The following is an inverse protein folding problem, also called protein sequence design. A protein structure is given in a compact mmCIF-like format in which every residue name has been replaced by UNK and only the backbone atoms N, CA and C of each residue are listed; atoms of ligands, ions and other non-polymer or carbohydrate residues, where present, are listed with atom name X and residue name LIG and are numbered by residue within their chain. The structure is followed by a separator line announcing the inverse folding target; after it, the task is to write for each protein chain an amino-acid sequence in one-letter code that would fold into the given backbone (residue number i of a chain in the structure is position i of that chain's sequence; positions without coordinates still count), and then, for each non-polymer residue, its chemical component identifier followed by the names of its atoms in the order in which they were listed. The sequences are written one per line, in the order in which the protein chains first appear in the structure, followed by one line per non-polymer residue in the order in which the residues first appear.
data_IF_456938255753
#
_entry.id   IF_456938255753
#
_cell.length_a   1.000
_cell.length_b   1.000
_cell.length_c   1.000
_cell.angle_alpha   90.00
_cell.angle_beta   90.00
_cell.angle_gamma   90.00
#
_symmetry.space_group_name_H-M   'P 1'
#
loop_
_entity.id
_entity.type
_entity.pdbx_description
1 polymer ?
#
# COMPACT_ATOMS: atom_id res chain seq x y z
N UNK A 1 -8.13 -14.00 17.58
CA UNK A 1 -7.14 -13.17 16.86
C UNK A 1 -7.22 -11.74 16.85
N UNK A 2 -6.83 -10.93 17.11
CA UNK A 2 -6.95 -9.69 16.37
C UNK A 2 -6.60 -9.29 14.87
N UNK A 3 -6.68 -8.77 13.89
CA UNK A 3 -6.20 -8.25 12.78
C UNK A 3 -4.46 -7.86 13.29
N UNK A 4 -4.77 -6.64 13.78
CA UNK A 4 -3.22 -6.05 14.22
C UNK A 4 -2.11 -6.72 14.81
N UNK A 5 -2.97 -7.75 15.81
CA UNK A 5 -1.54 -8.76 16.07
C UNK A 5 -1.40 -9.77 15.31
N UNK A 6 -2.09 -10.29 13.85
CA UNK A 6 -1.37 -10.70 13.27
C UNK A 6 -0.81 -10.32 11.98
N UNK A 7 -1.49 -8.74 11.51
CA UNK A 7 -0.07 -7.65 10.85
C UNK A 7 1.38 -7.46 11.90
N UNK A 8 1.39 -7.48 13.08
CA UNK A 8 2.72 -7.30 13.72
C UNK A 8 3.31 -8.40 14.03
N UNK A 9 2.62 -10.18 13.22
CA UNK A 9 3.64 -11.05 13.55
C UNK A 9 4.13 -11.23 12.71
N UNK A 10 3.25 -10.59 11.18
CA UNK A 10 3.91 -11.17 9.76
C UNK A 10 5.15 -9.81 9.89
N UNK A 11 5.09 -9.03 10.30
CA UNK A 11 5.42 -7.69 10.40
C UNK A 11 7.44 -8.22 11.04
N UNK A 12 7.18 -9.14 12.09
CA UNK A 12 8.25 -9.83 12.62
C UNK A 12 8.96 -10.78 12.20
N UNK A 13 7.81 -11.53 11.41
CA UNK A 13 8.98 -12.41 10.37
C UNK A 13 9.44 -12.00 9.40
N UNK A 14 8.60 -10.62 8.50
CA UNK A 14 9.60 -10.56 7.31
C UNK A 14 11.15 -9.82 7.89
N UNK A 15 11.21 -9.19 9.21
CA UNK A 15 12.22 -8.47 10.25
C UNK A 15 12.97 -9.66 10.00
N UNK A 16 12.62 -10.95 10.42
CA UNK A 16 13.58 -11.89 11.29
C UNK A 16 14.44 -12.36 9.86
N UNK A 17 13.39 -12.59 8.38
CA UNK A 17 14.18 -12.92 7.14
C UNK A 17 15.30 -11.87 7.00
N UNK A 18 15.27 -10.58 7.01
CA UNK A 18 16.03 -9.99 6.47
C UNK A 18 16.82 -9.31 7.32
N UNK A 19 17.07 -9.57 8.38
CA UNK A 19 18.24 -9.30 9.50
C UNK A 19 19.67 -9.94 9.50
N UNK A 20 19.79 -10.77 8.24
CA UNK A 20 21.15 -11.34 7.68
C UNK A 20 22.20 -10.04 7.25
N UNK A 21 21.53 -8.88 7.07
CA UNK A 21 22.64 -7.96 6.96
C UNK A 21 22.61 -6.47 7.93
N UNK A 22 23.57 -6.37 8.47
CA UNK A 22 23.92 -5.57 9.91
C UNK A 22 23.32 -4.04 9.61
N UNK A 23 22.94 -3.15 10.87
CA UNK A 23 22.97 -1.91 11.29
C UNK A 23 21.34 -1.80 10.76
N UNK A 24 20.32 -0.93 11.48
CA UNK A 24 20.25 -0.49 12.45
C UNK A 24 18.84 -0.03 13.38
N UNK A 25 19.20 0.41 14.18
CA UNK A 25 17.82 -0.10 15.06
C UNK A 25 16.05 0.61 14.85
N UNK A 26 16.06 1.30 13.09
CA UNK A 26 14.92 1.49 12.95
C UNK A 26 14.07 0.60 12.55
N UNK A 27 13.19 0.89 12.91
CA UNK A 27 11.86 -0.05 12.91
C UNK A 27 11.67 -0.38 11.18
N UNK A 28 12.15 -1.50 10.63
CA UNK A 28 12.00 -1.93 9.46
C UNK A 28 11.08 -1.72 8.71
N UNK A 29 9.61 -1.48 9.15
CA UNK A 29 8.66 -1.04 8.28
C UNK A 29 8.44 0.54 8.43
N UNK A 30 8.40 1.17 7.71
CA UNK A 30 8.31 2.92 7.98
C UNK A 30 7.20 3.59 7.63
N UNK A 31 6.18 2.94 6.91
CA UNK A 31 5.16 3.08 6.95
C UNK A 31 4.12 2.12 6.50
N UNK A 32 3.01 1.71 6.36
CA UNK A 32 2.20 1.37 5.99
C UNK A 32 0.73 1.59 5.24
N UNK A 33 0.51 0.81 4.09
CA UNK A 33 -0.49 1.72 2.83
C UNK A 33 -1.49 0.81 3.19
N UNK A 34 -2.70 0.67 3.87
CA UNK A 34 -4.04 -0.08 3.20
C UNK A 34 -4.72 0.24 1.90
N UNK A 35 -5.23 -1.53 1.34
CA UNK A 35 -5.75 -1.49 0.36
C UNK A 35 -6.67 -2.30 0.25
N UNK A 36 -7.39 -2.42 -0.56
CA UNK A 36 -8.36 -3.43 -0.62
C UNK A 36 -9.88 -3.23 -0.14
N UNK A 37 -11.18 -3.80 -0.39
CA UNK A 37 -12.35 -3.42 0.37
C UNK A 37 -12.16 -3.38 1.35
N UNK A 38 -11.40 -3.90 2.49
CA UNK A 38 -11.09 -3.42 4.38
C UNK A 38 -10.71 -2.23 4.40
N UNK A 39 -9.64 -1.75 3.76
CA UNK A 39 -9.11 -0.41 3.91
C UNK A 39 -10.23 0.81 3.98
N UNK A 40 -11.30 0.54 3.90
CA UNK A 40 -12.44 1.45 3.60
C UNK A 40 -13.02 1.39 5.28
N UNK A 41 -12.95 0.30 6.02
CA UNK A 41 -13.34 0.43 7.12
C UNK A 41 -13.25 1.42 8.04
N UNK A 42 -13.98 1.74 8.77
CA UNK A 42 -14.37 3.30 9.21
C UNK A 42 -13.19 3.10 10.55
N UNK A 43 -12.23 4.28 10.96
CA UNK A 43 -11.44 3.65 11.66
C UNK A 43 -10.43 2.86 11.79
N UNK A 44 -10.37 2.04 10.92
CA UNK A 44 -9.27 1.12 11.12
C UNK A 44 -7.45 1.56 10.52
N UNK A 45 -7.42 2.45 10.15
CA UNK A 45 -6.24 3.25 9.80
C UNK A 45 -5.67 3.87 11.33
N UNK A 46 -6.63 4.44 11.86
CA UNK A 46 -6.33 5.07 12.93
C UNK A 46 -6.07 3.74 14.00
N UNK A 47 -6.98 2.86 14.20
CA UNK A 47 -7.13 1.55 14.88
C UNK A 47 -5.43 1.33 14.87
N UNK A 48 -5.21 0.75 13.33
CA UNK A 48 -3.80 0.29 13.27
C UNK A 48 -2.82 1.05 13.85
N UNK A 49 -2.12 2.20 13.20
CA UNK A 49 -1.54 3.12 13.65
C UNK A 49 -1.25 3.39 15.68
N UNK A 50 -2.21 3.52 16.14
CA UNK A 50 -2.16 3.33 17.37
C UNK A 50 -1.52 1.97 17.93
N UNK A 51 -1.83 0.96 17.24
CA UNK A 51 -1.56 -0.31 17.51
C UNK A 51 0.22 -0.91 17.16
N UNK A 52 0.26 -0.42 16.19
CA UNK A 52 1.47 -0.50 15.01
C UNK A 52 2.29 0.51 15.62
N UNK A 53 2.41 1.64 15.91
CA UNK A 53 2.92 2.96 16.15
C UNK A 53 3.97 3.18 14.89
N UNK A 54 3.55 3.29 13.67
CA UNK A 54 3.95 3.70 12.66
C UNK A 54 2.38 4.11 11.65
N UNK A 55 2.94 5.10 10.86
CA UNK A 55 2.15 6.06 9.94
C UNK A 55 1.06 4.99 8.91
N UNK A 56 -0.09 4.85 9.08
CA UNK A 56 -0.84 4.25 8.68
C UNK A 56 -1.96 4.79 7.61
N UNK A 57 -1.82 4.52 6.34
CA UNK A 57 -2.94 5.59 5.46
C UNK A 57 -3.53 5.03 4.02
N UNK A 58 -4.55 5.35 4.16
CA UNK A 58 -5.87 4.84 3.02
C UNK A 58 -4.97 5.09 1.63
N UNK A 59 -4.42 3.81 0.60
CA UNK A 59 -3.84 4.35 -0.67
C UNK A 59 -5.22 4.21 -1.21
N UNK A 60 -4.96 5.65 -2.28
CA UNK A 60 -6.11 5.88 -3.84
C UNK A 60 -4.64 5.54 -5.13
N UNK A 61 -5.03 4.93 -5.34
CA UNK A 61 -4.28 4.48 -6.64
C UNK A 61 -5.02 5.64 -7.43
N UNK A 62 -5.96 6.02 -8.07
CA UNK A 62 -6.33 7.22 -8.98
C UNK A 62 -5.91 8.24 -8.52
N UNK A 63 -5.67 8.73 -7.62
CA UNK A 63 -5.36 10.74 -7.12
C UNK A 63 -3.98 10.60 -8.14
N UNK A 64 -3.27 10.22 -9.15
CA UNK A 64 -2.57 10.96 -9.83
C UNK A 64 -3.14 10.60 -11.38
N UNK A 65 -4.16 10.33 -11.47
CA UNK A 65 -5.01 9.87 -12.91
C UNK A 65 -5.20 11.60 -13.21
N UNK A 66 -5.09 11.95 -14.59
CA UNK A 66 -5.50 13.02 -15.61
C UNK A 66 -6.04 12.89 -16.67
N UNK A 67 -7.54 13.42 -17.20
CA UNK A 67 -8.04 14.78 -16.23
C UNK A 67 -8.41 13.98 -14.71
N UNK A 68 -8.57 14.87 -14.19
CA UNK A 68 -9.01 13.80 -12.79
C UNK A 68 -10.53 13.90 -13.04
N UNK A 69 -11.17 14.64 -13.80
CA UNK A 69 -12.49 14.40 -14.31
C UNK A 69 -12.82 13.19 -14.95
N UNK A 70 -11.70 12.34 -14.89
CA UNK A 70 -12.21 11.19 -15.75
C UNK A 70 -12.87 9.86 -14.50
N UNK A 71 -12.81 9.99 -13.30
CA UNK A 71 -13.06 9.30 -12.55
C UNK A 71 -14.07 9.95 -11.93
N UNK A 72 -15.42 9.08 -11.78
CA UNK A 72 -16.48 9.09 -11.06
C UNK A 72 -15.97 9.44 -9.68
N UNK A 73 -17.02 10.21 -9.02
CA UNK A 73 -16.83 10.49 -7.44
C UNK A 73 -16.99 9.04 -6.77
N UNK A 74 -17.82 8.43 -6.95
CA UNK A 74 -18.15 7.27 -6.22
C UNK A 74 -16.97 6.09 -6.76
N UNK A 75 -16.60 5.94 -7.66
CA UNK A 75 -15.16 5.38 -8.20
C UNK A 75 -14.23 5.62 -6.78
N UNK A 76 -13.91 7.24 -6.72
CA UNK A 76 -13.08 7.61 -6.25
C UNK A 76 -13.19 7.03 -4.60
N UNK A 77 -14.25 6.96 -4.01
CA UNK A 77 -15.00 6.41 -2.86
C UNK A 77 -14.78 4.89 -2.61
N UNK A 78 -14.31 4.35 -3.64
CA UNK A 78 -13.71 3.16 -3.70
C UNK A 78 -12.49 2.74 -4.06
N UNK A 79 -11.72 3.70 -4.32
CA UNK A 79 -10.33 3.74 -4.94
C UNK A 79 -9.35 2.62 -4.75
N UNK A 80 -9.22 2.22 -3.21
CA UNK A 80 -8.14 1.42 -2.70
C UNK A 80 -8.63 -0.01 -3.21
N UNK A 81 -9.81 -0.10 -3.54
CA UNK A 81 -10.04 -1.55 -4.17
C UNK A 81 -9.63 -1.93 -5.80
N UNK A 82 -9.77 -0.99 -6.36
CA UNK A 82 -8.04 -1.23 -7.67
C UNK A 82 -6.99 -1.34 -7.92
N UNK A 83 -6.40 -0.97 -6.38
CA UNK A 83 -5.05 -1.42 -6.49
C UNK A 83 -4.44 -2.00 -7.70
N UNK A 84 -5.42 -3.55 -7.24
CA UNK A 84 -4.50 -4.48 -8.76
C UNK A 84 -4.94 -4.23 -10.02
N UNK A 85 -6.18 -3.84 -9.86
CA UNK A 85 -6.79 -3.31 -11.49
C UNK A 85 -5.75 -2.02 -11.95
N UNK A 86 -5.27 -1.23 -11.54
CA UNK A 86 -4.42 0.12 -11.87
C UNK A 86 -3.31 -0.57 -12.10
N UNK A 87 -2.30 -1.55 -11.37
CA UNK A 87 -1.13 -2.48 -11.64
C UNK A 87 -1.40 -2.90 -12.69
N UNK A 88 -2.19 -3.70 -12.94
CA UNK A 88 -2.71 -4.54 -14.04
C UNK A 88 -2.71 -3.51 -15.36
N UNK A 89 -3.49 -2.26 -15.72
CA UNK A 89 -3.21 -1.43 -16.60
C UNK A 89 -1.92 -0.63 -16.95
N UNK A 90 -1.28 -0.20 -15.60
CA UNK A 90 -0.04 0.17 -15.85
C UNK A 90 1.53 -0.67 -16.33
N UNK A 91 0.78 -1.89 -15.99
CA UNK A 91 1.71 -3.10 -17.12
C UNK A 91 2.61 -3.06 -18.06
N UNK A 92 1.53 -2.40 -19.54
CA UNK A 92 2.04 -2.24 -20.50
C UNK A 92 2.72 -0.95 -20.53
N UNK A 93 2.40 -0.21 -19.80
CA UNK A 93 3.22 1.44 -20.00
C UNK A 93 4.55 0.94 -19.13
N UNK A 94 5.13 0.20 -18.54
CA UNK A 94 6.08 0.03 -17.43
C UNK A 94 6.86 -0.98 -18.98
N UNK A 95 6.05 -1.61 -19.65
CA UNK A 95 6.85 -2.75 -20.41
C UNK A 95 7.50 -1.71 -21.25
N UNK A 96 6.83 -0.62 -21.83
CA UNK A 96 7.73 0.33 -23.49
C UNK A 96 8.31 1.21 -22.48
N UNK A 97 8.21 1.25 -21.60
CA UNK A 97 9.57 2.03 -20.82
C UNK A 97 10.88 1.59 -20.64
N UNK A 98 10.98 -0.05 -20.68
CA UNK A 98 12.12 -0.73 -20.25
C UNK A 98 12.68 -0.67 -21.77
N UNK A 99 11.75 -0.63 -22.51
CA UNK A 99 12.31 -1.05 -24.04
C UNK A 99 13.12 0.42 -24.54
N UNK A 100 12.39 1.49 -24.13
CA UNK A 100 13.18 2.66 -24.04
C UNK A 100 13.70 3.51 -23.65
N UNK A 101 14.72 2.52 -22.98
CA UNK A 101 16.13 2.71 -22.18
C UNK A 101 17.00 2.06 -22.68
N UNK A 102 16.26 0.27 -22.94
CA UNK A 102 17.59 0.04 -24.05
C UNK A 102 18.34 -0.05 -25.19
N UNK A 103 17.55 1.12 -26.04
CA UNK A 103 18.08 1.65 -27.63
C UNK A 103 18.55 2.98 -27.08
#
# INVERSE_FOLDING_TARGET
ESLASEIDRTFNYVATYRSVSEMEEERFVQRVYLMGGGALMHGLAQYLQGFLNVPVEVLNPLERLRPATLVPEEILHQAPRFVVAAGLAVRQHVLRRKEAWAA
#
